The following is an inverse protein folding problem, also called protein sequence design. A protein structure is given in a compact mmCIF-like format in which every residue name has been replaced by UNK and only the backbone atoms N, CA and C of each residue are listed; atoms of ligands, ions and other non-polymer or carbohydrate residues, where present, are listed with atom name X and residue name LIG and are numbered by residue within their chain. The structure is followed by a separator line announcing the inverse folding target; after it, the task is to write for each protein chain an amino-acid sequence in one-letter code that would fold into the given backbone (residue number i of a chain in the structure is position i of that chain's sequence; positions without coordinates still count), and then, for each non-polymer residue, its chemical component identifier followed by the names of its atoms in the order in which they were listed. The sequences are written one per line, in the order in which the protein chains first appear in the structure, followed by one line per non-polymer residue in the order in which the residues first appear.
data_IF_047573080466
#
_entry.id   IF_047573080466
#
_cell.length_a   1.000
_cell.length_b   1.000
_cell.length_c   1.000
_cell.angle_alpha   90.00
_cell.angle_beta   90.00
_cell.angle_gamma   90.00
#
_symmetry.space_group_name_H-M   'P 1'
#
loop_
_entity.id
_entity.type
_entity.pdbx_description
1 polymer ?
#
# COMPACT_ATOMS: atom_id res chain seq x y z
N UNK A 1 18.67 21.71 19.46
CA UNK A 1 19.61 21.89 18.94
C UNK A 1 18.60 20.57 17.57
N UNK A 2 18.39 21.15 16.33
CA UNK A 2 18.05 20.46 15.44
C UNK A 2 18.72 19.25 14.99
N UNK A 3 18.46 18.25 15.09
CA UNK A 3 19.62 17.08 14.59
C UNK A 3 18.85 16.75 13.00
N UNK A 4 20.09 17.44 12.69
CA UNK A 4 19.66 17.12 10.86
C UNK A 4 19.99 16.62 10.21
N UNK A 5 20.94 15.27 11.17
CA UNK A 5 21.60 13.85 10.16
C UNK A 5 20.29 12.93 10.55
N UNK A 6 19.44 13.17 11.67
CA UNK A 6 18.23 12.54 12.08
C UNK A 6 17.40 12.34 11.16
N UNK A 7 17.59 13.68 11.13
CA UNK A 7 16.15 14.36 9.70
C UNK A 7 16.01 13.71 8.40
N UNK A 8 17.15 13.97 7.84
CA UNK A 8 17.90 13.61 6.38
C UNK A 8 17.65 12.12 6.23
N UNK A 9 18.32 11.25 7.00
CA UNK A 9 17.78 9.94 7.01
C UNK A 9 16.14 9.72 7.37
N UNK A 10 15.56 9.98 7.92
CA UNK A 10 13.78 9.84 8.13
C UNK A 10 13.45 10.02 6.63
N UNK A 11 13.90 11.26 6.27
CA UNK A 11 13.21 11.86 5.11
C UNK A 11 13.86 10.72 3.75
N UNK A 12 15.01 10.43 3.73
CA UNK A 12 15.61 8.81 2.81
C UNK A 12 14.61 7.93 2.79
N UNK A 13 14.22 7.44 3.91
CA UNK A 13 13.84 6.21 3.98
C UNK A 13 12.82 6.36 3.76
N UNK A 14 11.83 7.19 4.05
CA UNK A 14 10.65 7.25 3.63
C UNK A 14 10.22 7.32 2.04
N UNK A 15 10.84 8.00 1.54
CA UNK A 15 10.93 8.11 0.30
C UNK A 15 11.57 6.91 -0.34
N UNK A 16 12.74 6.07 -0.19
CA UNK A 16 12.71 5.00 -0.61
C UNK A 16 11.50 3.85 -0.30
N UNK A 17 10.83 4.20 0.98
CA UNK A 17 9.58 3.17 0.80
C UNK A 17 8.36 3.78 0.05
N UNK A 18 8.08 5.06 0.14
CA UNK A 18 7.44 5.53 -0.98
C UNK A 18 7.20 5.10 -2.44
N UNK A 19 8.70 4.60 -2.73
CA UNK A 19 8.96 4.40 -4.10
C UNK A 19 8.51 3.31 -4.10
N UNK A 20 9.14 2.10 -3.27
CA UNK A 20 8.72 0.33 -2.84
C UNK A 20 7.26 0.30 -2.80
N UNK A 21 6.55 1.07 -2.35
CA UNK A 21 5.07 0.56 -2.07
C UNK A 21 4.35 1.11 -3.32
N UNK A 22 4.68 2.34 -3.84
CA UNK A 22 3.37 2.30 -5.10
C UNK A 22 3.80 1.83 -6.24
N UNK A 23 5.11 0.83 -6.58
CA UNK A 23 5.15 -0.40 -7.40
C UNK A 23 4.22 -1.53 -7.53
N UNK A 24 4.01 -2.23 -6.07
CA UNK A 24 2.94 -3.21 -6.10
C UNK A 24 1.35 -3.10 -5.86
N UNK A 25 0.92 -1.52 -5.80
CA UNK A 25 -0.13 -0.38 -5.41
C UNK A 25 -0.35 -0.93 -7.15
N UNK A 26 0.68 -0.38 -7.86
CA UNK A 26 0.40 -0.18 -9.45
C UNK A 26 -0.31 -1.18 -10.23
N UNK A 27 0.83 -2.23 -9.93
CA UNK A 27 0.33 -3.99 -10.33
C UNK A 27 -0.92 -4.39 -9.83
N UNK A 28 -1.26 -4.21 -8.67
CA UNK A 28 -2.55 -4.82 -8.04
C UNK A 28 -3.74 -4.17 -9.11
N UNK A 29 -3.24 -3.08 -9.26
CA UNK A 29 -4.96 -2.10 -9.94
C UNK A 29 -4.17 -2.37 -11.72
N UNK A 30 -3.20 -2.75 -12.21
CA UNK A 30 -3.28 -3.00 -13.70
C UNK A 30 -3.49 -4.31 -13.65
N UNK A 31 -3.10 -5.06 -13.04
CA UNK A 31 -2.93 -6.65 -13.07
C UNK A 31 -4.42 -7.08 -13.05
N UNK A 32 -5.14 -6.52 -11.71
CA UNK A 32 -6.80 -7.01 -11.71
C UNK A 32 -7.51 -6.11 -13.43
N UNK A 33 -7.10 -4.92 -13.53
CA UNK A 33 -7.43 -4.74 -14.90
C UNK A 33 -7.15 -5.53 -16.06
N UNK A 34 -5.77 -5.72 -16.63
CA UNK A 34 -6.07 -6.55 -17.15
C UNK A 34 -6.68 -8.11 -17.52
N UNK A 35 -6.29 -8.34 -16.67
CA UNK A 35 -7.05 -9.65 -16.42
C UNK A 35 -8.66 -9.69 -16.42
N UNK A 36 -9.12 -8.84 -16.00
CA UNK A 36 -10.82 -8.78 -16.41
C UNK A 36 -10.91 -8.40 -17.88
N UNK A 37 -9.96 -7.39 -18.46
CA UNK A 37 -9.86 -7.04 -20.22
C UNK A 37 -9.79 -8.25 -20.65
N UNK A 38 -9.14 -9.60 -20.52
CA UNK A 38 -9.62 -10.63 -21.09
C UNK A 38 -10.09 -11.58 -20.79
N UNK A 39 -11.05 -11.84 -19.51
CA UNK A 39 -12.19 -12.85 -19.15
C UNK A 39 -13.14 -12.03 -19.76
N UNK A 40 -13.96 -10.86 -19.35
CA UNK A 40 -14.94 -10.20 -19.47
C UNK A 40 -14.49 -8.69 -20.64
N UNK A 41 -14.55 -8.33 -21.22
CA UNK A 41 -14.14 -6.94 -21.91
C UNK A 41 -15.03 -6.45 -22.36
N UNK A 42 -15.47 -5.82 -20.65
CA UNK A 42 -16.92 -5.00 -20.43
C UNK A 42 -15.63 -3.56 -20.04
N UNK A 43 -16.25 -2.32 -20.42
CA UNK A 43 -15.78 -1.08 -19.77
C UNK A 43 -16.53 -1.26 -18.55
N UNK A 44 -17.92 -1.65 -18.06
CA UNK A 44 -18.21 -1.35 -16.97
C UNK A 44 -18.02 -2.21 -15.94
N UNK A 45 -17.60 -3.39 -15.96
CA UNK A 45 -16.59 -4.18 -15.16
C UNK A 45 -15.25 -4.09 -14.86
N UNK A 46 -14.74 -3.52 -16.03
CA UNK A 46 -13.14 -2.84 -15.05
C UNK A 46 -13.39 -1.60 -14.25
N UNK A 47 -14.36 -0.50 -14.69
CA UNK A 47 -14.68 0.73 -13.54
C UNK A 47 -15.09 -0.16 -12.50
N UNK A 48 -15.89 -0.98 -12.52
CA UNK A 48 -16.60 -1.10 -11.17
C UNK A 48 -15.22 -1.95 -10.47
N UNK A 49 -14.33 -2.31 -10.92
CA UNK A 49 -13.10 -3.22 -9.91
C UNK A 49 -12.33 -2.37 -9.57
N UNK A 50 -12.28 -1.30 -10.25
CA UNK A 50 -11.47 0.18 -10.12
C UNK A 50 -12.01 1.14 -8.74
N UNK A 51 -13.33 1.11 -9.29
CA UNK A 51 -14.12 1.80 -8.23
C UNK A 51 -13.98 1.16 -6.73
N UNK A 52 -13.94 -0.55 -7.16
CA UNK A 52 -13.86 -1.36 -5.72
C UNK A 52 -12.17 -0.92 -4.64
N UNK A 53 -11.14 -1.32 -5.90
CA UNK A 53 -9.96 -0.60 -5.02
C UNK A 53 -9.96 0.36 -4.95
N UNK A 54 -10.17 1.67 -5.39
CA UNK A 54 -9.93 3.04 -4.85
C UNK A 54 -10.66 3.06 -3.51
N UNK A 55 -12.19 2.45 -3.86
CA UNK A 55 -12.94 2.47 -2.44
C UNK A 55 -12.15 2.01 -1.29
N UNK A 56 -12.02 1.01 -1.46
CA UNK A 56 -10.67 0.39 -0.25
C UNK A 56 -9.66 1.02 -0.03
N UNK A 57 -8.99 1.77 -0.67
CA UNK A 57 -7.86 2.82 -0.49
C UNK A 57 -8.02 3.38 0.07
N UNK A 58 -9.57 4.41 -0.54
CA UNK A 58 -10.07 5.76 0.38
C UNK A 58 -10.28 5.10 1.91
N UNK A 59 -10.88 3.85 2.30
CA UNK A 59 -10.95 3.51 3.80
C UNK A 59 -9.78 3.30 4.66
N UNK A 60 -8.69 2.88 3.70
CA UNK A 60 -7.42 3.30 4.98
C UNK A 60 -7.01 4.00 5.08
N UNK A 61 -6.83 5.25 3.92
CA UNK A 61 -6.62 6.46 4.16
C UNK A 61 -7.00 7.34 5.27
N UNK A 62 -8.41 6.86 5.55
CA UNK A 62 -9.33 7.62 6.49
C UNK A 62 -8.90 6.52 7.63
N UNK A 63 -8.60 5.19 7.85
CA UNK A 63 -8.28 4.96 8.98
C UNK A 63 -7.10 5.01 9.48
N UNK A 64 -6.11 5.41 8.95
CA UNK A 64 -4.60 5.28 9.03
C UNK A 64 -4.49 6.40 9.91
N UNK A 65 -4.74 7.41 9.39
CA UNK A 65 -4.99 9.18 10.53
C UNK A 65 -5.72 9.02 11.63
N UNK A 66 -6.56 8.21 11.74
CA UNK A 66 -7.81 7.98 12.94
C UNK A 66 -6.78 7.19 13.83
N UNK A 67 -5.80 6.13 13.54
CA UNK A 67 -5.63 5.32 14.36
C UNK A 67 -4.00 5.65 14.56
N UNK A 68 -3.30 6.42 14.26
CA UNK A 68 -2.07 7.19 13.71
C UNK A 68 -2.18 8.35 14.75
N UNK A 69 -3.01 8.99 15.44
CA UNK A 69 -3.14 10.62 15.89
C UNK A 69 -3.40 9.71 17.45
N UNK A 70 -4.01 9.12 17.49
CA UNK A 70 -4.29 8.75 19.58
C UNK A 70 -2.82 8.01 19.16
N UNK A 71 -2.55 7.43 19.22
CA UNK A 71 -1.49 6.27 19.09
C UNK A 71 0.27 7.21 19.62
N UNK A 72 0.03 8.20 18.41
CA UNK A 72 1.08 9.25 18.76
C UNK A 72 0.98 9.80 19.86
N UNK A 73 -0.05 10.40 20.25
CA UNK A 73 -0.29 11.36 21.84
C UNK A 73 -0.02 10.28 22.88
N UNK A 74 -0.21 9.18 22.77
CA UNK A 74 -0.30 8.52 24.19
C UNK A 74 1.05 7.55 24.42
N UNK A 75 1.55 7.07 23.12
CA UNK A 75 2.77 6.39 23.00
C UNK A 75 4.49 6.74 21.79
N UNK A 76 3.94 8.07 22.15
CA UNK A 76 4.90 8.64 20.81
C UNK A 76 5.29 8.50 19.83
N UNK A 77 6.12 8.92 18.68
CA UNK A 77 6.11 8.88 17.51
C UNK A 77 7.25 7.42 16.83
N UNK A 78 7.34 6.98 17.77
CA UNK A 78 8.21 5.73 17.08
C UNK A 78 7.46 4.72 17.50
N UNK A 79 6.53 4.59 17.72
CA UNK A 79 4.87 3.98 17.95
C UNK A 79 4.43 3.84 16.38
N UNK A 80 4.38 4.69 15.97
CA UNK A 80 3.41 5.28 14.75
C UNK A 80 4.91 4.52 13.50
N UNK A 81 6.02 4.81 13.68
CA UNK A 81 6.96 4.34 12.78
C UNK A 81 6.77 2.44 12.72
N UNK A 82 6.49 2.00 14.03
CA UNK A 82 6.47 0.44 14.32
C UNK A 82 5.28 0.13 13.79
N UNK A 83 4.25 0.54 13.73
CA UNK A 83 2.39 0.40 13.37
C UNK A 83 2.97 0.21 11.83
N UNK A 84 3.53 1.17 11.21
CA UNK A 84 3.39 1.32 10.01
C UNK A 84 4.21 0.00 9.54
N UNK A 85 5.17 -0.22 10.28
CA UNK A 85 6.72 -1.05 9.28
C UNK A 85 5.77 -2.60 9.99
N UNK A 86 4.86 -3.40 10.33
CA UNK A 86 3.67 -3.91 11.02
C UNK A 86 3.05 -4.30 9.85
N UNK A 87 2.24 -2.92 9.27
CA UNK A 87 0.99 -2.87 8.62
C UNK A 87 1.76 -3.38 6.97
N UNK A 88 3.05 -2.72 6.51
CA UNK A 88 3.62 -2.98 5.75
C UNK A 88 3.67 -4.43 5.45
N UNK A 89 4.53 -5.15 6.45
CA UNK A 89 4.33 -6.68 6.75
C UNK A 89 3.78 -7.28 6.23
N UNK A 90 2.80 -6.82 7.07
CA UNK A 90 1.09 -7.52 6.55
C UNK A 90 0.74 -7.82 5.21
N UNK A 91 0.83 -6.61 4.51
CA UNK A 91 0.47 -6.08 3.11
C UNK A 91 1.38 -6.91 2.23
N UNK A 92 3.08 -7.04 2.23
CA UNK A 92 3.51 -7.69 1.80
C UNK A 92 3.13 -9.34 1.69
N UNK A 93 2.64 -9.75 2.97
CA UNK A 93 2.38 -11.63 3.14
C UNK A 93 1.07 -11.02 2.48
N UNK A 94 0.05 -10.61 2.46
CA UNK A 94 -0.77 -10.92 1.39
C UNK A 94 -0.65 -10.74 -0.41
N UNK A 95 0.01 -9.43 -0.24
CA UNK A 95 0.52 -9.48 -2.21
C UNK A 95 2.13 -10.81 -2.08
N UNK A 96 2.40 -11.08 -1.28
CA UNK A 96 3.09 -12.58 -1.75
C UNK A 96 2.29 -13.54 -2.54
N UNK A 97 0.73 -13.57 -2.01
CA UNK A 97 0.28 -14.74 -2.59
C UNK A 97 -0.63 -14.65 -4.25
N UNK A 98 -0.70 -13.11 -4.26
CA UNK A 98 -0.69 -12.53 -5.61
C UNK A 98 0.27 -12.51 -6.75
N UNK A 99 1.80 -12.05 -6.48
CA UNK A 99 2.32 -12.50 -6.88
C UNK A 99 3.33 -13.59 -7.27
N UNK A 100 2.73 -14.57 -5.93
CA UNK A 100 2.69 -16.11 -7.00
C UNK A 100 1.98 -16.32 -7.53
N UNK A 101 0.96 -16.24 -7.74
CA UNK A 101 -0.47 -16.35 -8.99
C UNK A 101 0.36 -15.92 -9.77
N UNK A 102 0.27 -14.71 -10.11
CA UNK A 102 0.51 -14.23 -11.86
C UNK A 102 2.41 -14.63 -12.49
N UNK A 103 3.11 -14.72 -11.49
CA UNK A 103 4.18 -16.04 -11.62
C UNK A 103 3.45 -17.14 -12.64
N UNK A 104 3.17 -17.58 -11.36
CA UNK A 104 2.26 -19.05 -12.00
C UNK A 104 1.65 -19.22 -13.47
N UNK A 105 0.97 -17.86 -14.03
CA UNK A 105 0.27 -18.26 -14.94
C UNK A 105 1.27 -17.66 -16.59
N UNK A 106 2.04 -17.26 -15.82
CA UNK A 106 2.89 -16.10 -16.61
C UNK A 106 4.40 -17.72 -17.16
N UNK A 107 4.70 -18.42 -16.55
CA UNK A 107 5.66 -19.88 -16.61
C UNK A 107 4.78 -20.82 -16.64
#
# INVERSE_FOLDING_TARGET
MFDIGGMVINFTLQFIAGFFINGPYALITTAVSANLACKVPSKSAMATVSAIIDGTGSIGAAIGPAITGPLADKFGWNSIFQLSMIVDFIAVLCLLRVGYQEIRVFF
#
